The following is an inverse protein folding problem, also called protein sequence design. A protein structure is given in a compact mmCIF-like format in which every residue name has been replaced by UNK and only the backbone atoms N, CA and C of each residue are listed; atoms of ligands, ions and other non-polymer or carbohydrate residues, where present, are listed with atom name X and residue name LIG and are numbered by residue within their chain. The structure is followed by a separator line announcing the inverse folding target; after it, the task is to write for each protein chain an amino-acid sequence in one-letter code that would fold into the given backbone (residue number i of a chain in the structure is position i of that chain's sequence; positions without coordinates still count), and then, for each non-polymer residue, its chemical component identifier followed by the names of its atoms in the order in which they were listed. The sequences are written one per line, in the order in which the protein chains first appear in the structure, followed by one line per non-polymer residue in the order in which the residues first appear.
data_IF_922869221334
#
_entry.id   IF_922869221334
#
_cell.length_a   1.000
_cell.length_b   1.000
_cell.length_c   1.000
_cell.angle_alpha   90.00
_cell.angle_beta   90.00
_cell.angle_gamma   90.00
#
_symmetry.space_group_name_H-M   'P 1'
#
loop_
_entity.id
_entity.type
_entity.pdbx_description
1 polymer ?
#
# COMPACT_ATOMS: atom_id res chain seq x y z
N UNK A 1 18.29 56.28 35.53
CA UNK A 1 18.06 55.70 36.38
C UNK A 1 16.87 55.85 37.58
N UNK A 2 15.55 54.93 37.26
CA UNK A 2 15.04 54.67 38.61
C UNK A 2 13.72 53.50 38.60
N UNK A 3 14.05 52.92 38.91
CA UNK A 3 13.02 51.07 39.05
C UNK A 3 11.61 51.66 39.84
N UNK A 4 10.71 51.48 39.42
CA UNK A 4 9.74 51.71 40.45
C UNK A 4 8.69 51.22 39.53
N UNK A 5 7.71 50.38 39.91
CA UNK A 5 7.45 49.89 41.25
C UNK A 5 6.42 48.50 41.00
N UNK A 6 6.17 48.00 42.22
CA UNK A 6 5.93 46.67 43.06
C UNK A 6 4.20 46.13 42.71
N UNK A 7 4.48 44.56 42.34
CA UNK A 7 3.64 43.29 42.56
C UNK A 7 2.09 44.08 43.38
N UNK A 8 1.05 43.27 42.96
CA UNK A 8 -0.12 42.73 43.88
C UNK A 8 -0.63 41.77 42.49
N UNK A 9 -0.74 40.50 43.64
CA UNK A 9 -1.36 39.15 43.24
C UNK A 9 -3.08 39.06 43.86
N UNK A 10 -3.79 38.97 42.65
CA UNK A 10 -5.34 38.27 42.83
C UNK A 10 -5.31 37.77 41.46
N UNK A 11 -5.93 36.43 41.52
CA UNK A 11 -7.25 36.05 41.79
C UNK A 11 -8.50 35.64 41.00
N UNK A 12 -8.93 34.72 40.23
CA UNK A 12 -10.05 35.27 39.75
C UNK A 12 -10.20 33.51 38.48
N UNK A 13 -10.33 32.35 38.79
CA UNK A 13 -10.47 31.41 37.44
C UNK A 13 -11.96 32.20 37.68
N UNK A 14 -12.78 31.58 36.39
CA UNK A 14 -14.09 30.93 35.75
C UNK A 14 -14.38 31.77 34.42
N UNK A 15 -14.01 30.46 33.56
CA UNK A 15 -14.66 29.96 32.57
C UNK A 15 -15.24 31.32 31.61
N UNK A 16 -14.93 31.53 29.99
CA UNK A 16 -15.07 31.30 29.25
C UNK A 16 -15.49 30.14 28.12
N UNK A 17 -16.81 30.10 27.49
CA UNK A 17 -16.84 28.78 26.56
C UNK A 17 -15.71 28.58 25.28
N UNK A 18 -15.42 27.25 25.32
CA UNK A 18 -14.79 27.14 23.83
C UNK A 18 -15.23 27.74 22.75
N UNK A 19 -14.68 28.72 22.07
CA UNK A 19 -15.46 29.05 20.49
C UNK A 19 -15.30 27.96 19.92
N UNK A 20 -16.69 26.93 19.38
CA UNK A 20 -16.56 26.02 18.71
C UNK A 20 -16.54 26.87 17.14
N UNK A 21 -15.09 27.38 16.53
CA UNK A 21 -14.87 26.97 15.37
C UNK A 21 -14.64 26.06 14.70
N UNK A 22 -16.04 25.75 13.99
CA UNK A 22 -16.15 24.57 12.88
C UNK A 22 -15.05 24.54 12.07
N UNK A 23 -14.72 23.34 11.73
CA UNK A 23 -13.65 22.74 10.53
C UNK A 23 -12.64 22.48 10.59
N UNK A 24 -12.60 20.99 11.73
CA UNK A 24 -11.51 19.92 11.48
C UNK A 24 -11.68 19.03 10.30
N UNK A 25 -10.99 19.69 9.30
CA UNK A 25 -10.95 18.97 8.61
C UNK A 25 -10.56 17.63 8.66
N UNK A 26 -11.17 16.61 8.28
CA UNK A 26 -11.00 15.35 8.80
C UNK A 26 -10.11 14.80 7.77
N UNK A 27 -8.80 14.49 8.15
CA UNK A 27 -7.24 14.69 7.54
C UNK A 27 -7.76 13.50 6.26
N UNK A 28 -7.37 13.22 5.29
CA UNK A 28 -7.24 11.78 4.67
C UNK A 28 -6.90 11.40 4.86
N UNK A 29 -7.15 10.53 5.55
CA UNK A 29 -5.93 9.26 5.46
C UNK A 29 -5.52 8.64 3.91
N UNK A 30 -4.13 8.62 4.14
CA UNK A 30 -3.89 7.66 2.86
C UNK A 30 -3.21 6.89 3.27
N UNK A 31 -3.16 6.27 2.82
CA UNK A 31 -2.05 4.65 2.71
C UNK A 31 -1.20 4.64 1.58
N UNK A 32 0.24 4.43 2.09
CA UNK A 32 0.72 4.32 1.14
C UNK A 32 1.31 2.69 0.68
N UNK A 33 1.08 2.40 -0.80
CA UNK A 33 1.48 1.15 -1.35
C UNK A 33 2.33 1.13 -2.35
N UNK A 34 3.71 0.27 -1.93
CA UNK A 34 4.30 -0.33 -3.11
C UNK A 34 4.07 -1.54 -3.82
N UNK A 35 4.77 -1.43 -5.17
CA UNK A 35 4.63 -2.96 -5.68
C UNK A 35 5.96 -3.25 -6.82
N UNK A 36 5.98 -4.31 -6.58
CA UNK A 36 7.29 -4.21 -7.93
C UNK A 36 6.67 -4.66 -9.29
N UNK A 37 7.75 -3.95 -10.36
CA UNK A 37 7.82 -3.88 -11.48
C UNK A 37 8.86 -4.61 -12.12
N UNK A 38 8.44 -5.38 -13.42
CA UNK A 38 9.28 -5.41 -14.55
C UNK A 38 10.48 -4.73 -14.79
N UNK A 39 11.83 -5.00 -15.28
CA UNK A 39 12.89 -4.62 -15.61
C UNK A 39 12.55 -3.78 -17.17
N UNK A 40 12.40 -2.35 -17.02
CA UNK A 40 11.83 -1.55 -18.41
C UNK A 40 10.62 -1.28 -18.24
N UNK A 41 9.52 -1.55 -17.87
CA UNK A 41 7.85 -1.82 -17.43
C UNK A 41 8.11 0.03 -16.91
N UNK A 42 8.84 0.03 -15.58
CA UNK A 42 8.63 1.01 -14.78
C UNK A 42 8.84 2.87 -15.82
N UNK A 43 10.22 2.37 -16.78
CA UNK A 43 10.16 3.86 -17.53
C UNK A 43 9.04 3.53 -18.70
N UNK A 44 8.36 2.95 -19.58
CA UNK A 44 7.70 2.73 -19.67
C UNK A 44 5.74 3.65 -18.77
N UNK A 45 5.93 3.21 -18.10
CA UNK A 45 4.49 3.60 -16.78
C UNK A 45 5.09 5.22 -16.78
N UNK A 46 6.50 5.48 -16.66
CA UNK A 46 6.89 7.01 -16.36
C UNK A 46 6.51 7.75 -17.48
N UNK A 47 6.91 7.10 -18.36
CA UNK A 47 6.61 7.63 -20.03
C UNK A 47 5.23 7.81 -20.50
N UNK A 48 4.07 7.00 -19.98
CA UNK A 48 2.95 7.35 -20.66
C UNK A 48 2.38 8.33 -19.38
N UNK A 49 2.89 8.38 -18.11
CA UNK A 49 2.23 9.26 -17.13
C UNK A 49 2.50 10.89 -17.58
N UNK A 50 3.54 11.03 -18.13
CA UNK A 50 4.65 12.05 -19.12
C UNK A 50 3.92 12.85 -20.38
N UNK A 51 3.36 11.86 -20.93
CA UNK A 51 2.65 12.12 -22.27
C UNK A 51 1.31 12.50 -21.90
N UNK A 52 0.48 11.86 -20.60
CA UNK A 52 -0.61 12.15 -20.38
C UNK A 52 -1.15 13.36 -19.95
N UNK A 53 0.22 13.88 -19.06
CA UNK A 53 0.22 15.40 -18.94
C UNK A 53 -0.37 16.60 -19.60
N UNK A 54 0.45 15.94 -20.83
CA UNK A 54 0.20 16.97 -22.31
C UNK A 54 -1.41 17.10 -22.66
N UNK A 55 -2.32 16.26 -22.22
CA UNK A 55 -3.45 15.68 -22.64
C UNK A 55 -4.40 16.20 -21.95
N UNK A 56 -4.27 16.69 -20.75
CA UNK A 56 -5.02 17.36 -19.01
C UNK A 56 -5.18 16.32 -18.49
N UNK A 57 -4.58 14.96 -18.23
CA UNK A 57 -4.09 13.39 -17.49
C UNK A 57 -4.00 14.55 -16.07
N UNK A 58 -3.71 13.02 -15.13
CA UNK A 58 -3.17 13.15 -13.56
C UNK A 58 -2.07 14.29 -13.45
N UNK A 59 -2.00 14.93 -12.54
CA UNK A 59 -0.76 15.58 -11.93
C UNK A 59 0.25 14.85 -11.41
N UNK A 60 -0.04 13.99 -10.77
CA UNK A 60 1.01 13.12 -10.14
C UNK A 60 0.70 11.75 -10.57
N UNK A 61 2.41 11.08 -10.33
CA UNK A 61 2.19 9.65 -11.03
C UNK A 61 1.52 8.48 -9.98
N UNK A 62 1.21 8.50 -8.93
CA UNK A 62 0.10 8.11 -8.13
C UNK A 62 -1.06 8.37 -8.48
N UNK A 63 -2.04 9.41 -8.68
CA UNK A 63 -2.54 9.37 -9.33
C UNK A 63 -2.67 9.18 -10.55
N UNK A 64 -2.16 8.88 -11.39
CA UNK A 64 -2.09 8.38 -12.67
C UNK A 64 -2.27 6.95 -12.69
N UNK A 65 -1.44 6.24 -11.77
CA UNK A 65 -1.55 4.81 -11.51
C UNK A 65 -2.35 4.25 -10.55
N UNK A 66 -3.15 4.77 -9.68
CA UNK A 66 -4.56 4.83 -8.90
C UNK A 66 -5.30 4.79 -10.11
N UNK A 67 -5.99 5.92 -10.89
CA UNK A 67 -7.09 6.27 -12.29
C UNK A 67 -6.96 4.23 -12.84
N UNK A 68 -5.56 4.26 -13.31
CA UNK A 68 -6.24 3.02 -13.79
C UNK A 68 -5.99 1.99 -13.49
N UNK A 69 -5.67 1.62 -12.35
CA UNK A 69 -6.27 0.83 -11.30
C UNK A 69 -7.69 0.54 -11.26
N UNK A 70 -8.19 1.40 -10.82
CA UNK A 70 -9.64 1.94 -10.53
C UNK A 70 -10.43 1.75 -11.67
N UNK A 71 -9.59 2.01 -12.50
CA UNK A 71 -10.64 1.82 -14.03
C UNK A 71 -10.64 0.25 -14.56
N UNK A 72 -9.34 0.02 -13.82
CA UNK A 72 -9.53 -2.03 -14.21
C UNK A 72 -10.55 -2.43 -13.34
N UNK A 73 -10.39 -1.81 -11.89
CA UNK A 73 -11.35 -3.07 -11.07
C UNK A 73 -12.61 -2.48 -11.64
N UNK A 74 -13.08 -1.38 -11.93
CA UNK A 74 -14.78 -1.43 -12.43
C UNK A 74 -14.75 -2.06 -13.87
N UNK A 75 -14.12 -2.52 -14.29
CA UNK A 75 -14.40 -3.30 -15.74
C UNK A 75 -14.51 -4.71 -14.88
N UNK A 76 -13.61 -5.02 -13.97
CA UNK A 76 -13.60 -6.37 -13.59
C UNK A 76 -15.08 -6.53 -12.81
N UNK A 77 -15.36 -5.48 -11.83
CA UNK A 77 -16.69 -5.40 -11.18
C UNK A 77 -17.75 -5.88 -12.23
N UNK A 78 -17.85 -4.82 -13.09
CA UNK A 78 -18.80 -5.10 -14.41
C UNK A 78 -18.51 -6.85 -15.08
N UNK A 79 -17.57 -6.60 -14.87
CA UNK A 79 -17.58 -8.09 -15.82
C UNK A 79 -17.88 -9.60 -15.05
N UNK A 80 -17.15 -9.50 -13.64
CA UNK A 80 -17.70 -10.77 -12.52
C UNK A 80 -18.43 -10.61 -11.20
N UNK A 81 -18.88 -9.50 -11.06
CA UNK A 81 -19.77 -8.99 -10.23
C UNK A 81 -20.69 -8.08 -10.19
N UNK A 82 -21.69 -8.11 -11.53
CA UNK A 82 -22.64 -7.80 -12.05
C UNK A 82 -22.51 -6.07 -11.85
N UNK A 83 -21.04 -5.92 -11.95
CA UNK A 83 -21.20 -4.09 -11.59
C UNK A 83 -21.13 -3.25 -10.35
N UNK A 84 -21.34 -4.43 -9.59
CA UNK A 84 -21.31 -3.88 -7.95
C UNK A 84 -19.72 -4.23 -7.46
N UNK A 85 -19.03 -3.41 -6.04
CA UNK A 85 -18.26 -3.70 -5.86
C UNK A 85 -17.87 -5.11 -5.47
N UNK A 86 -16.44 -5.19 -5.12
CA UNK A 86 -16.01 -6.52 -4.70
C UNK A 86 -16.24 -6.73 -3.10
N UNK A 87 -16.33 -8.00 -2.37
CA UNK A 87 -16.40 -7.60 -0.93
C UNK A 87 -15.09 -7.47 -0.71
N UNK A 88 -14.87 -7.16 0.32
CA UNK A 88 -13.15 -6.91 0.84
C UNK A 88 -12.70 -7.90 1.29
N UNK A 89 -11.81 -8.34 0.79
CA UNK A 89 -11.08 -9.41 0.98
C UNK A 89 -10.41 -9.58 2.54
N UNK A 90 -10.42 -10.66 2.76
CA UNK A 90 -9.72 -11.43 4.29
C UNK A 90 -7.89 -11.08 3.72
N UNK A 91 -7.21 -10.90 4.95
CA UNK A 91 -6.39 -10.82 4.98
C UNK A 91 -5.75 -12.85 4.38
N UNK A 92 -6.24 -13.54 4.92
CA UNK A 92 -6.41 -14.79 4.59
C UNK A 92 -6.21 -15.37 3.04
N UNK A 93 -7.38 -14.85 2.87
CA UNK A 93 -7.89 -14.76 0.72
C UNK A 93 -6.96 -14.36 0.45
N UNK A 94 -5.65 -13.07 1.22
CA UNK A 94 -4.74 -12.89 -0.41
C UNK A 94 -3.30 -13.42 0.04
N UNK A 95 -3.36 -14.06 0.97
CA UNK A 95 -1.89 -15.28 1.17
C UNK A 95 -1.81 -16.20 0.64
N UNK A 96 -3.40 -16.69 0.12
CA UNK A 96 -3.16 -18.09 -0.62
C UNK A 96 -2.58 -18.38 -1.69
N UNK A 97 -2.32 -17.34 -2.63
CA UNK A 97 -1.65 -17.40 -3.87
C UNK A 97 -0.36 -17.26 -4.47
N UNK A 98 0.72 -17.26 -2.75
CA UNK A 98 2.10 -17.40 -3.13
C UNK A 98 2.16 -19.26 -2.95
N UNK A 99 2.66 -19.42 -4.33
CA UNK A 99 3.06 -20.88 -4.09
C UNK A 99 4.43 -20.76 -3.28
N UNK A 100 3.95 -21.53 -2.00
CA UNK A 100 5.38 -22.18 -1.04
C UNK A 100 6.34 -22.64 -2.07
N UNK A 101 7.06 -22.34 -2.06
CA UNK A 101 8.12 -22.76 -2.97
C UNK A 101 8.55 -23.85 -2.93
N UNK A 102 8.38 -24.50 -4.57
CA UNK A 102 8.37 -26.45 -4.27
C UNK A 102 9.91 -26.51 -3.99
N UNK A 103 10.15 -26.97 -2.62
CA UNK A 103 11.33 -27.27 -2.18
C UNK A 103 11.65 -28.69 -3.15
N UNK A 104 12.56 -28.28 -3.99
CA UNK A 104 13.10 -29.47 -4.90
C UNK A 104 13.85 -30.28 -3.96
N UNK A 105 13.60 -30.79 -3.05
CA UNK A 105 14.16 -32.04 -2.30
C UNK A 105 14.69 -33.38 -3.43
N UNK A 106 15.65 -32.97 -4.53
CA UNK A 106 16.61 -34.22 -4.78
C UNK A 106 16.74 -34.85 -3.83
N UNK A 107 16.08 -35.86 -3.55
CA UNK A 107 16.70 -36.92 -2.58
C UNK A 107 17.61 -37.67 -3.43
N UNK A 108 19.02 -38.15 -3.44
CA UNK A 108 19.22 -38.75 -3.93
C UNK A 108 19.54 -40.07 -3.04
N UNK A 109 18.23 -41.19 -3.20
CA UNK A 109 17.89 -42.32 -2.72
C UNK A 109 19.45 -43.08 -3.04
N UNK A 110 19.86 -43.72 -2.25
CA UNK A 110 20.76 -44.84 -1.79
C UNK A 110 20.12 -46.08 -3.07
N UNK A 111 20.99 -46.26 -3.73
CA UNK A 111 20.91 -46.99 -4.86
C UNK A 111 22.66 -48.27 -4.70
N UNK A 112 22.03 -49.11 -3.97
CA UNK A 112 23.49 -50.46 -3.43
C UNK A 112 23.33 -50.84 -4.94
N UNK A 113 23.98 -51.11 -5.70
CA UNK A 113 23.80 -52.64 -6.08
C UNK A 113 24.38 -54.00 -5.34
N UNK A 114 23.40 -54.91 -4.55
CA UNK A 114 23.83 -56.02 -4.44
C UNK A 114 24.40 -57.12 -5.80
N UNK A 115 25.48 -57.58 -6.21
CA UNK A 115 25.97 -58.78 -5.82
C UNK A 115 27.05 -58.73 -6.04
N UNK A 116 28.29 -59.36 -5.90
CA UNK A 116 28.11 -60.56 -5.13
C UNK A 116 29.64 -61.20 -5.35
N UNK A 117 30.45 -61.45 -4.31
CA UNK A 117 31.46 -62.23 -4.11
C UNK A 117 31.81 -63.44 -4.71
N UNK A 118 32.55 -64.23 -5.04
CA UNK A 118 34.26 -63.37 -4.41
C UNK A 118 35.62 -63.91 -5.66
N UNK A 119 36.56 -64.20 -5.23
CA UNK A 119 37.62 -65.09 -5.77
C UNK A 119 38.68 -64.33 -5.61
N UNK A 120 39.79 -64.75 -4.68
CA UNK A 120 41.07 -65.08 -3.86
C UNK A 120 42.44 -63.84 -3.88
#
# INVERSE_FOLDING_TARGET
MDKERNSTKHGGHNTDEPDDDEGAATMKVTNIVSFDVEDGDDDRIRSAFLRSKMNGGPNTLAQFIDKIVMDEVERLEGQYNNGQPFPVASDRELSQDHPAERRLEGSPTDSQPLRGDPEF
#
